data_IF_367527358898
#
_entry.id   IF_367527358898
#
_cell.length_a   1.000
_cell.length_b   1.000
_cell.length_c   1.000
_cell.angle_alpha   90.00
_cell.angle_beta   90.00
_cell.angle_gamma   90.00
#
_symmetry.space_group_name_H-M   'P 1'
#
loop_
_entity.id
_entity.type
_entity.pdbx_description
1 polymer ?
#
# COMPACT_ATOMS: atom_id res chain seq x y z
N UNK A 1 19.26 -3.82 3.85
CA UNK A 1 17.93 -2.94 3.77
C UNK A 1 17.65 -1.72 2.98
N UNK A 2 18.61 -0.53 3.17
CA UNK A 2 18.94 0.72 3.55
C UNK A 2 19.07 0.56 1.73
N UNK A 3 19.82 0.13 1.22
CA UNK A 3 20.53 0.24 0.10
C UNK A 3 19.58 -0.65 -1.02
N UNK A 4 18.75 -1.07 -0.68
CA UNK A 4 18.14 -2.04 -1.92
C UNK A 4 16.75 -0.63 -2.47
N UNK A 5 16.43 0.39 -1.52
CA UNK A 5 15.32 1.25 -1.84
C UNK A 5 16.22 2.37 -2.47
N UNK A 6 17.45 2.60 -2.10
CA UNK A 6 18.65 3.64 -2.71
C UNK A 6 18.24 3.42 -3.97
N UNK A 7 19.08 2.27 -5.01
CA UNK A 7 18.83 2.14 -6.05
C UNK A 7 17.35 1.99 -6.80
N UNK A 8 16.33 1.42 -6.26
CA UNK A 8 15.45 2.32 -6.50
C UNK A 8 15.04 3.89 -6.83
N UNK A 9 15.23 4.72 -5.88
CA UNK A 9 14.69 5.86 -6.12
C UNK A 9 15.89 6.85 -7.05
N UNK A 10 17.12 6.54 -6.43
CA UNK A 10 17.90 6.80 -8.18
C UNK A 10 17.42 6.53 -8.99
N UNK A 11 17.69 5.66 -9.44
CA UNK A 11 16.99 4.88 -10.91
C UNK A 11 15.44 5.11 -11.46
N UNK A 12 14.55 5.32 -11.00
CA UNK A 12 13.35 6.17 -10.88
C UNK A 12 13.73 7.74 -11.37
N UNK A 13 14.57 8.62 -10.24
CA UNK A 13 14.06 10.17 -10.29
C UNK A 13 14.99 10.21 -11.58
N UNK A 14 16.47 10.10 -12.29
CA UNK A 14 16.94 9.75 -13.35
C UNK A 14 16.24 9.64 -14.59
N UNK A 15 15.20 8.49 -14.37
CA UNK A 15 14.20 8.46 -15.75
C UNK A 15 13.15 8.98 -15.91
N UNK A 16 12.24 9.32 -14.67
CA UNK A 16 11.49 10.99 -14.41
C UNK A 16 12.15 12.03 -14.79
N UNK A 17 13.35 12.23 -14.14
CA UNK A 17 13.93 13.65 -14.62
C UNK A 17 14.12 13.61 -16.01
N UNK A 18 14.82 12.64 -16.95
CA UNK A 18 15.02 12.71 -18.39
C UNK A 18 13.75 12.77 -19.33
N UNK A 19 12.69 11.92 -18.81
CA UNK A 19 11.45 11.91 -19.51
C UNK A 19 10.86 13.17 -19.52
N UNK A 20 11.23 14.29 -18.46
CA UNK A 20 10.10 15.43 -18.35
C UNK A 20 10.94 16.47 -18.40
N UNK A 21 12.51 16.61 -18.34
CA UNK A 21 13.21 17.64 -19.11
C UNK A 21 13.39 18.56 -17.31
N UNK A 22 13.03 17.54 -15.90
CA UNK A 22 13.63 17.99 -15.11
C UNK A 22 14.39 18.27 -14.67
N UNK A 23 15.11 19.11 -13.43
CA UNK A 23 16.46 19.03 -12.85
C UNK A 23 16.13 19.00 -11.40
N UNK A 24 17.11 18.11 -10.40
CA UNK A 24 16.62 18.08 -8.86
C UNK A 24 16.33 16.46 -8.59
N UNK A 25 16.06 16.78 -7.12
CA UNK A 25 15.88 15.93 -6.53
C UNK A 25 14.20 15.30 -6.59
N UNK A 26 13.70 14.04 -7.16
CA UNK A 26 12.43 13.84 -6.98
C UNK A 26 11.56 13.21 -5.90
N UNK A 27 12.02 12.73 -4.76
CA UNK A 27 11.91 12.49 -3.97
C UNK A 27 12.65 12.76 -2.37
N UNK A 28 11.19 12.89 -1.15
CA UNK A 28 11.55 13.92 -0.09
C UNK A 28 12.67 12.84 0.78
N UNK A 29 14.19 12.86 1.30
CA UNK A 29 14.72 12.57 1.98
C UNK A 29 15.07 12.66 3.75
N UNK A 30 14.69 11.56 4.53
CA UNK A 30 14.48 10.44 4.59
C UNK A 30 13.36 9.86 3.92
N UNK A 31 13.04 9.17 3.58
CA UNK A 31 11.81 7.80 3.70
C UNK A 31 11.46 7.49 5.19
N UNK A 32 10.40 7.65 5.31
CA UNK A 32 10.01 6.87 6.98
C UNK A 32 9.82 5.46 6.58
N UNK A 33 10.05 4.85 7.51
CA UNK A 33 10.01 3.46 8.09
C UNK A 33 9.91 3.09 9.55
N UNK A 34 8.75 2.21 9.62
CA UNK A 34 8.12 1.94 10.74
C UNK A 34 8.08 0.42 10.86
N UNK A 35 8.64 0.10 11.73
CA UNK A 35 8.67 -1.44 11.74
C UNK A 35 7.39 -2.26 12.32
N UNK A 36 6.76 -3.10 11.91
CA UNK A 36 5.81 -4.26 11.99
C UNK A 36 6.05 -4.97 13.18
N UNK A 37 5.72 -4.54 14.46
CA UNK A 37 6.16 -5.02 15.75
C UNK A 37 5.57 -6.35 15.95
N UNK A 38 3.73 -6.69 15.70
CA UNK A 38 2.58 -7.38 16.03
C UNK A 38 2.03 -7.30 14.72
N UNK A 39 1.02 -8.74 15.12
CA UNK A 39 0.06 -9.38 14.10
C UNK A 39 -1.10 -7.97 13.62
N UNK A 40 -1.75 -7.57 14.58
CA UNK A 40 -2.72 -6.31 14.99
C UNK A 40 -1.86 -5.59 13.74
N UNK A 41 -0.93 -4.64 14.15
CA UNK A 41 -0.54 -3.91 13.11
C UNK A 41 0.11 -4.34 11.93
N UNK A 42 -0.15 -5.29 11.15
CA UNK A 42 0.45 -6.09 9.89
C UNK A 42 -1.20 -6.10 9.24
N UNK A 43 -2.01 -6.37 10.20
CA UNK A 43 -3.43 -6.70 9.86
C UNK A 43 -3.92 -5.34 9.39
N UNK A 44 -3.75 -4.44 10.63
CA UNK A 44 -4.17 -2.51 10.23
C UNK A 44 -3.24 -2.23 9.09
N UNK A 45 -1.97 -2.70 8.70
CA UNK A 45 -0.95 -2.21 7.70
C UNK A 45 -1.05 -2.37 6.57
N UNK A 46 -1.62 -3.73 6.23
CA UNK A 46 -2.63 -4.46 4.65
C UNK A 46 -3.76 -3.60 4.08
N UNK A 47 -4.78 -3.26 5.36
CA UNK A 47 -5.90 -2.54 5.42
C UNK A 47 -5.38 -1.07 4.84
N UNK A 48 -4.96 -0.02 5.37
CA UNK A 48 -4.41 0.97 5.28
C UNK A 48 -4.30 1.29 3.99
N UNK A 49 -2.84 0.43 3.44
CA UNK A 49 -2.29 0.93 2.23
C UNK A 49 -3.56 0.63 0.96
N UNK A 50 -4.56 0.05 1.48
CA UNK A 50 -5.36 -0.16 0.19
C UNK A 50 -6.80 1.05 0.75
N UNK A 51 -6.86 1.59 2.19
CA UNK A 51 -7.65 2.50 2.37
C UNK A 51 -7.08 3.99 1.89
N UNK A 52 -5.72 4.12 1.60
CA UNK A 52 -5.05 5.11 1.20
C UNK A 52 -5.68 6.12 0.07
N UNK A 53 -6.05 5.37 -0.56
CA UNK A 53 -7.04 6.32 -1.88
C UNK A 53 -8.10 7.22 -1.58
N UNK A 54 -8.76 6.32 -0.58
CA UNK A 54 -10.44 6.97 -0.23
C UNK A 54 -9.85 8.41 0.95
N UNK A 55 -8.90 7.91 1.97
CA UNK A 55 -8.46 8.43 2.63
C UNK A 55 -8.16 10.06 2.24
N UNK A 56 -6.96 9.88 0.98
CA UNK A 56 -6.84 10.98 0.22
C UNK A 56 -7.68 11.88 -1.20
N UNK A 57 -8.91 11.11 -0.80
CA UNK A 57 -9.69 11.97 -1.93
C UNK A 57 -9.88 11.05 -3.20
N UNK A 58 -8.67 10.33 -3.76
CA UNK A 58 -8.09 9.98 -5.13
C UNK A 58 -9.20 9.56 -5.56
N UNK A 59 -9.81 8.30 -4.74
CA UNK A 59 -11.39 7.73 -5.05
C UNK A 59 -12.17 7.53 -4.01
N UNK A 60 -13.71 7.29 -4.77
CA UNK A 60 -14.64 7.18 -3.85
C UNK A 60 -14.65 6.02 -3.23
N UNK A 61 -14.46 5.21 -3.92
CA UNK A 61 -14.05 3.12 -3.58
C UNK A 61 -13.00 2.59 -3.76
N UNK A 62 -12.15 2.13 -2.83
CA UNK A 62 -11.06 1.76 -2.77
C UNK A 62 -10.17 0.56 -3.56
N UNK A 63 -12.49 0.04 -4.03
CA UNK A 63 -12.12 -1.57 -4.76
C UNK A 63 -11.92 -0.72 -6.60
N UNK A 64 -12.14 0.17 -6.56
CA UNK A 64 -12.03 0.80 -8.17
C UNK A 64 -10.66 1.39 -8.58
N UNK A 65 -9.67 1.39 -7.39
CA UNK A 65 -8.68 2.35 -7.69
C UNK A 65 -7.22 1.04 -8.54
N UNK A 66 -6.80 1.69 -9.58
CA UNK A 66 -6.17 0.72 -9.97
C UNK A 66 -4.70 0.74 -9.71
N UNK A 67 -4.03 1.62 -9.15
CA UNK A 67 -2.90 1.65 -8.38
C UNK A 67 -2.91 1.08 -7.28
N UNK A 68 -3.27 0.06 -6.77
CA UNK A 68 -3.37 -0.80 -5.77
C UNK A 68 -3.41 -2.26 -6.23
N UNK A 69 -2.56 -3.33 -5.03
CA UNK A 69 -2.71 -4.72 -4.74
C UNK A 69 -3.96 -5.30 -4.49
N UNK A 70 -4.70 -4.09 -4.20
CA UNK A 70 -6.22 -5.02 -3.10
C UNK A 70 -6.78 -5.98 -4.70
N UNK A 71 -7.05 -5.25 -6.07
CA UNK A 71 -7.42 -6.17 -7.15
C UNK A 71 -6.42 -7.64 -7.51
N UNK A 72 -5.19 -7.00 -7.04
CA UNK A 72 -4.39 -8.28 -7.53
C UNK A 72 -4.09 -9.60 -6.89
N UNK A 73 -4.68 -9.24 -5.35
CA UNK A 73 -5.35 -10.39 -4.16
C UNK A 73 -6.50 -11.10 -4.78
N UNK A 74 -7.83 -10.76 -5.64
CA UNK A 74 -8.88 -10.71 -5.63
C UNK A 74 -9.14 -11.79 -6.92
N UNK A 75 -7.88 -11.09 -8.05
CA UNK A 75 -7.83 -11.92 -9.18
C UNK A 75 -7.21 -13.33 -9.50
N UNK A 76 -7.35 -14.21 -9.98
CA UNK A 76 -7.22 -15.68 -9.98
C UNK A 76 -6.03 -15.89 -11.43
N UNK A 77 -4.99 -14.89 -10.64
CA UNK A 77 -4.25 -14.69 -12.33
C UNK A 77 -2.74 -14.62 -11.28
N UNK A 78 -1.39 -15.34 -12.36
CA UNK A 78 0.12 -14.90 -11.24
C UNK A 78 0.16 -13.49 -11.25
N UNK A 79 0.79 -13.16 -9.85
CA UNK A 79 1.65 -11.68 -9.51
C UNK A 79 2.74 -11.86 -8.74
N UNK A 80 3.17 -11.04 -8.77
CA UNK A 80 4.76 -11.24 -7.99
C UNK A 80 4.23 -11.05 -6.14
N UNK A 81 2.96 -10.77 -5.92
CA UNK A 81 2.16 -10.95 -4.95
C UNK A 81 2.45 -12.09 -3.85
N UNK A 82 3.35 -12.25 -2.63
CA UNK A 82 2.57 -13.48 -1.54
C UNK A 82 1.28 -13.83 -1.41
N UNK A 83 0.10 -13.71 -2.68
CA UNK A 83 -0.98 -13.58 -2.19
C UNK A 83 -1.91 -14.93 -0.90
N UNK A 84 -0.83 -16.20 -1.41
CA UNK A 84 -1.71 -17.26 -0.67
C UNK A 84 -1.48 -16.67 0.94
N UNK A 85 0.05 -16.61 1.17
CA UNK A 85 0.17 -16.16 2.88
C UNK A 85 -0.91 -14.97 3.68
N UNK A 86 -0.58 -14.28 2.66
CA UNK A 86 -1.73 -12.86 2.84
C UNK A 86 -3.41 -13.06 2.73
N UNK A 87 -3.49 -13.65 2.08
CA UNK A 87 -4.94 -14.54 2.31
C UNK A 87 -5.85 -15.20 3.61
N UNK A 88 -4.60 -16.53 3.49
CA UNK A 88 -4.67 -16.77 4.83
C UNK A 88 -4.19 -16.77 5.69
N UNK A 89 -3.70 -15.36 6.27
CA UNK A 89 -3.99 -14.69 7.39
C UNK A 89 -4.90 -14.00 7.59
N UNK A 90 -5.75 -13.60 6.54
CA UNK A 90 -6.73 -12.79 7.10
C UNK A 90 -7.88 -13.69 7.11
N UNK A 91 -7.68 -15.03 7.26
CA UNK A 91 -8.69 -16.00 7.23
C UNK A 91 -9.08 -16.46 5.97
N UNK A 92 -8.48 -16.30 4.84
CA UNK A 92 -9.53 -16.50 3.50
C UNK A 92 -9.60 -15.40 2.69
N UNK A 93 -9.77 -15.69 1.39
CA UNK A 93 -10.52 -14.41 0.36
C UNK A 93 -12.02 -13.67 1.06
N UNK A 94 -12.77 -14.30 1.33
CA UNK A 94 -13.96 -13.51 1.97
C UNK A 94 -13.85 -12.78 2.65
N UNK A 95 -13.04 -13.41 3.87
CA UNK A 95 -12.71 -12.73 5.32
C UNK A 95 -11.54 -11.66 4.77
N UNK A 96 -10.36 -11.65 4.15
CA UNK A 96 -10.44 -10.16 3.40
C UNK A 96 -10.93 -8.94 2.91
N UNK A 97 -11.93 -9.79 2.40
CA UNK A 97 -12.86 -8.87 1.72
C UNK A 97 -13.67 -8.22 3.02
N UNK A 98 -14.06 -9.06 3.88
CA UNK A 98 -15.15 -8.78 4.41
C UNK A 98 -14.39 -7.42 5.81
N UNK A 99 -13.39 -7.70 6.02
CA UNK A 99 -12.38 -6.83 6.78
C UNK A 99 -12.05 -6.05 6.18
N UNK A 100 -11.72 -5.65 4.67
CA UNK A 100 -11.27 -3.90 4.32
C UNK A 100 -12.42 -3.70 3.84
N UNK A 101 -13.46 -3.89 3.94
CA UNK A 101 -14.86 -3.12 3.94
C UNK A 101 -15.39 -2.69 4.57
N UNK A 102 -15.40 -3.46 6.02
CA UNK A 102 -16.14 -3.16 7.56
C UNK A 102 -14.88 -2.27 7.91
N UNK A 103 -13.66 -2.27 8.00
CA UNK A 103 -12.56 -1.35 8.77
C UNK A 103 -12.21 -0.19 7.27
N UNK A 104 -12.25 0.15 6.65
CA UNK A 104 -11.75 0.66 5.73
C UNK A 104 -12.74 2.15 6.11
N UNK A 105 -14.12 2.20 6.65
CA UNK A 105 -15.03 2.77 7.17
C UNK A 105 -14.52 3.80 8.59
N UNK A 106 -14.18 2.36 8.71
CA UNK A 106 -13.79 2.51 10.40
C UNK A 106 -12.39 3.55 11.04
N UNK A 107 -11.60 3.58 9.96
CA UNK A 107 -10.35 4.47 9.99
C UNK A 107 -10.12 5.27 9.11
N UNK A 108 -11.45 6.03 8.94
CA UNK A 108 -11.57 7.52 7.93
C UNK A 108 -12.70 8.27 9.09
N UNK A 109 -13.27 7.54 10.12
CA UNK A 109 -14.17 8.48 10.94
C UNK A 109 -13.12 8.07 12.26
N UNK A 110 -11.80 7.49 12.70
CA UNK A 110 -11.56 7.32 13.86
C UNK A 110 -9.22 7.90 13.14
N UNK A 111 -9.03 8.78 13.34
CA UNK A 111 -7.41 8.90 12.90
C UNK A 111 -7.15 8.04 13.76
N UNK A 112 -6.48 6.60 13.24
CA UNK A 112 -5.22 5.85 13.60
C UNK A 112 -3.58 7.14 13.93
N UNK A 113 -3.32 7.38 15.15
CA UNK A 113 -2.25 7.60 15.19
C UNK A 113 -1.51 6.54 14.87
N UNK A 114 -0.67 6.22 13.51
CA UNK A 114 0.41 5.20 13.53
C UNK A 114 1.84 6.10 14.15
N UNK A 115 1.79 5.96 15.15
CA UNK A 115 2.78 6.44 16.38
C UNK A 115 3.67 4.92 16.51
#
# INVERSE_FOLDING_TARGET
MEYQFKDFFISYAMAYNKKNNRIGALFINPFRRIKVNNDSHFTQLVIYIHANVVKHKLQKKFQQYIWSSYQSFLINKPTLLIKEEVLDWFGGKEKFIELHQSLVAYYYEHAMSIE
#
